data_IF_158677264609
#
_entry.id   IF_158677264609
#
_cell.length_a   1.000
_cell.length_b   1.000
_cell.length_c   1.000
_cell.angle_alpha   90.00
_cell.angle_beta   90.00
_cell.angle_gamma   90.00
#
_symmetry.space_group_name_H-M   'P 1'
#
loop_
_entity.id
_entity.type
_entity.pdbx_description
1 polymer ?
#
# COMPACT_ATOMS: atom_id res chain seq x y z
N UNK A 1 21.03 -10.98 38.53
CA UNK A 1 19.66 -11.75 38.29
C UNK A 1 18.38 -10.87 37.15
N UNK A 2 18.17 -9.70 37.76
CA UNK A 2 16.48 -9.44 37.46
C UNK A 2 17.18 -8.49 36.18
N UNK A 3 18.51 -7.95 36.63
CA UNK A 3 19.23 -6.83 34.99
C UNK A 3 19.11 -7.49 33.62
N UNK A 4 19.62 -9.07 34.23
CA UNK A 4 19.33 -9.94 33.11
C UNK A 4 18.07 -10.34 32.20
N UNK A 5 17.14 -10.68 33.19
CA UNK A 5 15.62 -10.75 32.41
C UNK A 5 15.18 -9.28 31.69
N UNK A 6 15.44 -8.18 32.86
CA UNK A 6 15.34 -7.03 31.81
C UNK A 6 16.13 -6.81 30.42
N UNK A 7 17.24 -6.82 30.08
CA UNK A 7 18.14 -6.88 29.05
C UNK A 7 17.48 -7.82 27.84
N UNK A 8 16.98 -9.12 28.17
CA UNK A 8 16.36 -9.88 27.29
C UNK A 8 14.97 -9.76 26.72
N UNK A 9 13.93 -9.08 27.79
CA UNK A 9 13.20 -8.85 27.46
C UNK A 9 13.00 -7.54 26.27
N UNK A 10 13.90 -6.96 26.57
CA UNK A 10 14.13 -5.38 25.42
C UNK A 10 14.65 -6.29 24.09
N UNK A 11 15.73 -6.97 24.04
CA UNK A 11 16.07 -7.59 22.56
C UNK A 11 15.00 -8.61 22.45
N UNK A 12 14.01 -9.18 23.22
CA UNK A 12 13.10 -9.19 22.14
C UNK A 12 12.16 -8.66 21.96
N UNK A 13 11.61 -7.50 22.40
CA UNK A 13 10.86 -6.10 21.85
C UNK A 13 11.55 -5.73 20.50
N UNK A 14 13.15 -5.73 20.65
CA UNK A 14 13.74 -5.13 19.17
C UNK A 14 13.42 -6.45 18.39
N UNK A 15 13.38 -7.39 18.45
CA UNK A 15 13.57 -8.49 17.08
C UNK A 15 12.11 -8.53 16.49
N UNK A 16 10.97 -8.04 17.97
CA UNK A 16 9.12 -7.95 17.58
C UNK A 16 9.46 -6.73 16.62
N UNK A 17 9.83 -5.79 17.11
CA UNK A 17 9.39 -4.66 15.76
C UNK A 17 10.07 -4.63 14.67
N UNK A 18 11.26 -5.36 14.62
CA UNK A 18 11.89 -5.48 13.25
C UNK A 18 11.23 -6.59 12.46
N UNK A 19 10.94 -7.42 13.08
CA UNK A 19 10.10 -8.41 12.09
C UNK A 19 8.51 -7.85 11.90
N UNK A 20 7.83 -7.14 12.88
CA UNK A 20 6.51 -6.21 12.28
C UNK A 20 7.27 -5.47 10.95
N UNK A 21 8.00 -4.34 11.30
CA UNK A 21 8.44 -3.72 10.38
C UNK A 21 8.76 -4.60 9.07
N UNK A 22 9.45 -5.55 8.69
CA UNK A 22 9.84 -6.68 7.73
C UNK A 22 8.12 -6.69 6.91
N UNK A 23 6.89 -7.11 7.94
CA UNK A 23 6.44 -7.79 7.36
C UNK A 23 5.14 -7.12 7.09
N UNK A 24 5.11 -5.80 7.65
CA UNK A 24 4.49 -4.48 7.14
C UNK A 24 4.78 -3.62 6.05
N UNK A 25 6.27 -3.84 6.03
CA UNK A 25 6.66 -2.99 4.45
C UNK A 25 6.30 -3.21 3.12
N UNK A 26 5.12 -4.59 3.10
CA UNK A 26 5.00 -5.09 1.48
C UNK A 26 3.72 -4.94 1.83
N UNK A 27 2.67 -4.05 2.99
CA UNK A 27 1.36 -3.36 2.90
C UNK A 27 1.14 -1.75 2.09
N UNK A 28 0.28 -1.99 1.17
CA UNK A 28 0.33 -0.84 0.76
C UNK A 28 -1.41 -0.39 1.27
N UNK A 29 -1.56 0.67 2.21
CA UNK A 29 -2.84 1.50 2.06
C UNK A 29 -3.32 1.70 1.46
N UNK A 30 -4.59 1.19 1.33
CA UNK A 30 -5.44 1.61 0.23
C UNK A 30 -6.99 2.30 0.80
N UNK A 31 -7.47 3.53 0.13
CA UNK A 31 -8.71 4.13 0.88
C UNK A 31 -9.93 2.41 0.21
N UNK A 32 -10.56 2.33 1.24
CA UNK A 32 -11.37 0.88 0.79
C UNK A 32 -12.32 1.26 -0.11
N UNK A 33 -12.50 2.60 0.21
CA UNK A 33 -13.86 3.48 -0.99
C UNK A 33 -13.36 4.21 -2.15
N UNK A 34 -12.33 4.98 -1.99
CA UNK A 34 -12.10 5.52 -3.99
C UNK A 34 -10.37 4.96 -4.07
N UNK A 35 -10.05 3.68 -3.19
CA UNK A 35 -8.71 3.57 -3.79
C UNK A 35 -7.50 3.97 -3.82
N UNK A 36 -7.51 5.19 -3.19
CA UNK A 36 -6.45 6.39 -3.19
C UNK A 36 -5.05 5.55 -2.13
N UNK A 37 -3.79 5.75 -2.63
CA UNK A 37 -3.11 4.73 -1.94
C UNK A 37 -2.61 5.83 -0.67
N UNK A 38 -2.53 6.02 0.30
CA UNK A 38 -1.93 7.44 1.63
C UNK A 38 -0.58 6.71 1.49
N UNK A 39 0.04 8.05 1.37
CA UNK A 39 1.66 8.37 1.89
C UNK A 39 2.03 8.50 3.04
N UNK A 40 2.77 8.48 3.56
CA UNK A 40 3.99 8.19 4.92
C UNK A 40 3.74 9.72 4.99
N UNK A 41 3.45 10.96 4.37
CA UNK A 41 2.85 12.08 5.11
C UNK A 41 1.82 12.28 5.37
N UNK A 42 0.91 10.84 5.55
CA UNK A 42 -0.78 11.02 5.64
C UNK A 42 -1.58 11.43 4.83
N UNK A 43 -1.27 12.24 3.31
CA UNK A 43 -1.67 12.77 2.48
C UNK A 43 -2.33 11.14 1.50
N UNK A 44 -3.14 11.75 1.01
CA UNK A 44 -4.09 10.43 -0.37
C UNK A 44 -3.81 10.89 -1.61
N UNK A 45 -3.26 10.14 -2.41
CA UNK A 45 -2.67 10.17 -3.53
C UNK A 45 -3.43 8.95 -4.34
N UNK A 46 -3.99 9.58 -5.99
CA UNK A 46 -4.04 8.22 -7.08
C UNK A 46 -2.67 7.12 -6.93
N UNK A 47 -3.31 5.90 -7.43
CA UNK A 47 -2.49 4.64 -7.45
C UNK A 47 -1.72 4.93 -8.60
N UNK A 48 -1.30 5.54 -9.44
CA UNK A 48 -0.32 5.93 -10.50
C UNK A 48 0.51 7.09 -9.85
N UNK A 49 0.25 8.13 -8.55
CA UNK A 49 1.33 8.78 -8.19
C UNK A 49 2.20 7.71 -7.25
N UNK A 50 1.88 6.65 -7.14
CA UNK A 50 2.16 5.58 -6.51
C UNK A 50 3.42 4.75 -7.12
N UNK A 51 2.66 3.93 -8.46
CA UNK A 51 3.62 3.43 -8.99
C UNK A 51 4.54 4.43 -9.93
N UNK A 52 4.63 5.39 -10.28
CA UNK A 52 5.67 6.44 -10.93
C UNK A 52 6.57 7.10 -9.54
N UNK A 53 6.23 6.86 -8.54
CA UNK A 53 7.24 7.11 -7.29
C UNK A 53 7.98 6.65 -7.20
N UNK A 54 8.32 5.01 -7.26
CA UNK A 54 8.76 3.82 -6.88
C UNK A 54 9.15 2.86 -8.01
N UNK A 55 8.72 2.97 -9.39
CA UNK A 55 9.07 2.40 -10.48
C UNK A 55 9.59 3.29 -11.35
N UNK A 56 10.07 2.95 -12.44
CA UNK A 56 11.16 3.79 -13.89
C UNK A 56 9.58 3.40 -14.96
N UNK A 57 8.38 2.91 -14.41
CA UNK A 57 7.83 2.49 -15.42
C UNK A 57 6.57 4.04 -16.00
N UNK A 58 6.32 3.82 -16.90
CA UNK A 58 5.53 4.69 -17.46
C UNK A 58 4.01 4.21 -17.73
N UNK A 59 3.03 5.17 -17.23
CA UNK A 59 1.79 4.54 -17.26
C UNK A 59 0.77 5.05 -18.61
N UNK A 60 0.39 3.96 -19.49
CA UNK A 60 -0.81 3.94 -20.82
C UNK A 60 -1.87 3.97 -20.25
N UNK A 61 -2.94 4.88 -21.41
CA UNK A 61 -4.30 4.78 -20.92
C UNK A 61 -5.26 3.65 -21.93
N UNK A 62 -5.56 2.70 -21.83
CA UNK A 62 -6.85 1.71 -22.81
C UNK A 62 -8.05 1.85 -21.92
N UNK A 63 -8.82 1.01 -22.49
CA UNK A 63 -10.40 0.57 -22.11
C UNK A 63 -10.44 -0.80 -22.14
N UNK A 64 -10.51 -2.12 -21.20
CA UNK A 64 -10.55 -2.95 -21.26
C UNK A 64 -12.05 -3.28 -21.94
N UNK A 65 -12.18 -4.81 -22.84
CA UNK A 65 -13.14 -5.30 -23.53
C UNK A 65 -14.38 -5.09 -21.77
N UNK A 66 -14.37 -5.23 -20.82
CA UNK A 66 -15.28 -5.03 -19.89
C UNK A 66 -15.74 -4.08 -20.04
N UNK A 67 -14.97 -2.64 -19.82
CA UNK A 67 -15.44 -1.24 -19.70
C UNK A 67 -15.79 -1.01 -21.22
N UNK A 68 -15.08 -1.12 -22.31
CA UNK A 68 -15.83 -1.19 -23.10
C UNK A 68 -17.50 -1.37 -23.67
N UNK A 69 -17.63 -3.03 -22.82
CA UNK A 69 -19.12 -3.57 -23.15
C UNK A 69 -20.19 -2.55 -22.06
N UNK A 70 -19.58 -2.06 -20.74
CA UNK A 70 -20.24 -1.61 -19.79
C UNK A 70 -20.61 0.01 -20.48
N UNK A 71 -20.12 0.61 -21.37
CA UNK A 71 -19.85 2.12 -22.12
C UNK A 71 -20.80 1.58 -22.72
N UNK A 72 -20.99 0.80 -23.51
CA UNK A 72 -21.67 0.84 -24.36
C UNK A 72 -23.31 0.25 -23.92
N UNK A 73 -23.28 -0.50 -22.65
CA UNK A 73 -24.55 -0.65 -22.13
C UNK A 73 -25.20 1.20 -21.19
N UNK A 74 -24.32 1.94 -21.39
CA UNK A 74 -24.55 2.69 -20.16
C UNK A 74 -25.02 4.50 -21.46
N UNK A 75 -24.74 4.02 -22.72
CA UNK A 75 -24.98 4.83 -23.58
C UNK A 75 -26.39 4.27 -24.58
N UNK A 76 -26.94 3.51 -23.99
CA UNK A 76 -28.28 3.12 -24.94
C UNK A 76 -29.32 3.37 -23.71
N UNK A 77 -28.81 3.76 -22.74
CA UNK A 77 -29.69 4.44 -21.66
C UNK A 77 -30.43 5.76 -21.55
#
# INVERSE_FOLDING_TARGET
>A
MLSTLGARLRQADELIESLLREVLSGFIPICAWCRRIQAETGDWHPLETYVLTRTSAQLTHGICPDCEARARELGER
#
